data_IF_950819610281
#
_entry.id   IF_950819610281
#
_cell.length_a   1.000
_cell.length_b   1.000
_cell.length_c   1.000
_cell.angle_alpha   90.00
_cell.angle_beta   90.00
_cell.angle_gamma   90.00
#
_symmetry.space_group_name_H-M   'P 1'
#
loop_
_entity.id
_entity.type
_entity.pdbx_description
1 polymer ?
#
# COMPACT_ATOMS: atom_id res chain seq x y z
N UNK A 1 32.44 -11.93 -52.03
CA UNK A 1 32.37 -12.42 -50.62
C UNK A 1 31.47 -11.96 -50.27
N UNK A 2 29.98 -12.71 -50.02
CA UNK A 2 28.59 -12.47 -50.04
C UNK A 2 28.31 -12.84 -47.99
N UNK A 3 28.14 -11.74 -47.29
CA UNK A 3 27.57 -11.98 -45.94
C UNK A 3 26.46 -11.43 -46.12
N UNK A 4 25.34 -12.24 -45.67
CA UNK A 4 23.99 -11.74 -45.64
C UNK A 4 23.11 -11.21 -43.59
N UNK A 5 23.01 -10.32 -44.90
CA UNK A 5 21.61 -9.80 -43.54
C UNK A 5 20.61 -10.21 -43.32
N UNK A 6 20.37 -10.89 -42.06
CA UNK A 6 18.92 -11.36 -41.67
C UNK A 6 18.37 -10.06 -41.18
N UNK A 7 17.07 -9.84 -41.88
CA UNK A 7 16.13 -9.48 -41.16
C UNK A 7 15.47 -10.28 -40.39
N UNK A 8 14.68 -9.68 -39.27
CA UNK A 8 14.00 -10.57 -38.34
C UNK A 8 12.48 -9.54 -38.32
N UNK A 9 11.63 -10.25 -38.75
CA UNK A 9 10.28 -9.72 -38.71
C UNK A 9 9.98 -10.55 -37.82
N UNK A 10 9.32 -9.93 -36.81
CA UNK A 10 8.63 -10.13 -35.31
C UNK A 10 7.17 -9.28 -35.45
N UNK A 11 6.66 -10.02 -36.12
CA UNK A 11 5.16 -9.82 -36.18
C UNK A 11 4.34 -10.79 -34.47
N UNK A 12 3.80 -10.05 -33.51
CA UNK A 12 2.76 -11.00 -32.98
C UNK A 12 1.33 -11.03 -33.42
N UNK A 13 0.66 -12.14 -33.54
CA UNK A 13 -0.61 -12.37 -33.84
C UNK A 13 -1.12 -11.89 -32.82
N UNK A 14 -1.99 -10.73 -32.59
CA UNK A 14 -3.35 -10.61 -31.93
C UNK A 14 -4.31 -11.76 -32.33
N UNK A 15 -4.52 -12.79 -32.11
CA UNK A 15 -6.14 -13.50 -31.83
C UNK A 15 -5.83 -14.09 -31.49
N UNK A 16 -7.06 -15.20 -30.41
CA UNK A 16 -7.05 -16.08 -29.55
C UNK A 16 -5.85 -16.43 -28.55
N UNK A 17 -6.45 -15.74 -27.17
CA UNK A 17 -6.50 -16.59 -26.43
C UNK A 17 -7.66 -15.70 -25.51
N UNK A 18 -8.93 -15.96 -26.19
CA UNK A 18 -10.29 -15.68 -25.13
C UNK A 18 -11.61 -16.26 -25.72
N UNK A 19 -11.30 -18.21 -24.88
CA UNK A 19 -12.36 -18.68 -25.21
C UNK A 19 -12.20 -20.19 -24.11
N UNK A 20 -11.26 -19.89 -23.54
CA UNK A 20 -10.88 -21.02 -22.61
C UNK A 20 -10.58 -21.07 -20.74
N UNK A 21 -11.64 -20.29 -20.25
CA UNK A 21 -11.55 -20.24 -19.10
C UNK A 21 -12.74 -19.83 -18.27
N UNK A 22 -13.83 -20.98 -19.02
CA UNK A 22 -15.22 -21.05 -18.36
C UNK A 22 -15.22 -22.37 -18.15
N UNK A 23 -14.74 -22.67 -16.48
CA UNK A 23 -14.68 -24.05 -15.88
C UNK A 23 -14.33 -24.13 -14.22
N UNK A 24 -15.02 -24.05 -13.33
CA UNK A 24 -15.31 -24.18 -12.12
C UNK A 24 -14.29 -23.95 -10.86
N UNK A 25 -15.60 -23.42 -10.18
CA UNK A 25 -15.29 -23.36 -8.37
C UNK A 25 -14.50 -21.84 -7.78
N UNK A 26 -15.07 -21.37 -7.04
CA UNK A 26 -14.74 -20.94 -6.39
C UNK A 26 -14.41 -19.63 -5.59
N UNK A 27 -14.70 -18.74 -5.67
CA UNK A 27 -14.56 -17.20 -5.84
C UNK A 27 -14.96 -15.81 -6.10
N UNK A 28 -16.07 -15.69 -5.73
CA UNK A 28 -16.90 -14.03 -6.30
C UNK A 28 -15.71 -13.02 -6.76
N UNK A 29 -14.67 -13.24 -7.07
CA UNK A 29 -14.25 -11.84 -7.83
C UNK A 29 -15.30 -10.80 -8.08
N UNK A 30 -14.95 -9.68 -7.18
CA UNK A 30 -15.59 -8.26 -7.13
C UNK A 30 -14.66 -7.50 -7.98
N UNK A 31 -14.39 -7.07 -9.08
CA UNK A 31 -13.46 -6.31 -9.57
C UNK A 31 -14.55 -4.98 -9.59
N UNK A 32 -14.00 -4.35 -8.23
CA UNK A 32 -14.94 -3.12 -7.70
C UNK A 32 -14.22 -1.74 -8.10
N UNK A 33 -15.27 -1.64 -9.47
CA UNK A 33 -14.97 -0.02 -10.18
C UNK A 33 -15.55 0.91 -8.36
N UNK A 34 -14.75 2.20 -8.43
CA UNK A 34 -14.83 3.13 -7.05
C UNK A 34 -16.15 3.51 -6.99
N UNK A 35 -17.16 2.91 -6.98
CA UNK A 35 -18.78 3.23 -6.57
C UNK A 35 -18.92 4.26 -5.28
N UNK A 36 -19.59 4.94 -5.34
CA UNK A 36 -19.62 5.77 -4.52
C UNK A 36 -20.12 5.55 -2.96
N UNK A 37 -21.00 4.40 -3.47
CA UNK A 37 -22.01 4.25 -2.21
C UNK A 37 -21.86 2.45 -2.11
N UNK A 38 -20.82 1.62 -2.11
CA UNK A 38 -20.92 0.79 -1.88
C UNK A 38 -20.74 0.46 0.09
N UNK A 39 -21.92 -0.24 0.25
CA UNK A 39 -22.00 -0.74 2.16
C UNK A 39 -20.90 -1.26 2.19
N UNK A 40 -19.49 -1.47 1.49
CA UNK A 40 -18.69 -1.77 2.69
C UNK A 40 -18.09 -0.94 3.67
N UNK A 41 -17.55 -1.76 4.56
CA UNK A 41 -16.96 -1.39 6.27
C UNK A 41 -15.78 -0.54 5.34
N UNK A 42 -15.67 1.20 6.08
CA UNK A 42 -14.21 1.79 5.25
C UNK A 42 -12.88 1.25 5.98
N UNK A 43 -12.94 0.01 7.22
CA UNK A 43 -12.03 -0.39 7.24
C UNK A 43 -11.56 -1.08 6.55
N UNK A 44 -12.46 -2.54 5.42
CA UNK A 44 -12.34 -2.91 5.04
C UNK A 44 -11.73 -2.29 3.56
N UNK A 45 -12.50 -1.62 3.26
CA UNK A 45 -11.79 -0.62 2.35
C UNK A 45 -10.31 -0.19 1.97
N UNK A 46 -9.62 -0.19 3.59
CA UNK A 46 -8.99 0.00 3.58
C UNK A 46 -7.67 -0.62 3.91
N UNK A 47 -8.16 -1.72 4.46
CA UNK A 47 -6.56 -2.66 4.46
C UNK A 47 -7.09 -3.32 3.05
N UNK A 48 -8.05 -3.62 2.15
CA UNK A 48 -7.84 -3.90 0.87
C UNK A 48 -7.06 -3.16 0.39
N UNK A 49 -6.86 -1.85 0.38
CA UNK A 49 -6.29 -0.87 -0.46
C UNK A 49 -5.00 -0.82 -0.29
N UNK A 50 -4.13 -0.81 1.10
CA UNK A 50 -2.88 -1.29 1.48
C UNK A 50 -2.36 -2.27 0.88
N UNK A 51 -3.25 -3.29 1.44
CA UNK A 51 -2.51 -4.85 0.97
C UNK A 51 -2.13 -5.03 -0.87
N UNK A 52 -2.82 -4.28 -1.46
CA UNK A 52 -2.81 -4.13 -3.09
C UNK A 52 -1.76 -3.34 -3.31
N UNK A 53 -1.55 -2.03 -2.31
CA UNK A 53 -0.43 -1.05 -2.66
C UNK A 53 0.65 -1.39 -2.50
N UNK A 54 0.88 -2.39 -1.58
CA UNK A 54 2.25 -3.08 -0.83
C UNK A 54 2.70 -3.92 -2.04
N UNK A 55 1.55 -4.72 -2.28
CA UNK A 55 2.01 -5.44 -4.15
C UNK A 55 2.41 -4.75 -4.86
N UNK A 56 1.65 -3.13 -5.57
CA UNK A 56 2.42 -2.65 -6.18
C UNK A 56 4.08 -2.09 -6.14
N UNK A 57 4.27 -1.62 -4.88
CA UNK A 57 5.63 -1.24 -4.57
C UNK A 57 6.56 -2.65 -4.95
N UNK A 58 5.73 -3.39 -4.38
CA UNK A 58 6.50 -4.85 -4.48
C UNK A 58 7.12 -5.18 -6.14
N UNK A 59 6.31 -4.73 -7.15
CA UNK A 59 6.35 -4.90 -8.39
C UNK A 59 7.81 -3.37 -9.06
N UNK A 60 7.39 -2.05 -8.59
CA UNK A 60 7.90 -1.07 -8.40
C UNK A 60 9.38 -1.17 -7.89
N UNK A 61 9.55 -2.02 -6.85
CA UNK A 61 10.52 -2.33 -6.34
C UNK A 61 11.86 -3.35 -7.28
N UNK A 62 10.99 -4.32 -8.06
CA UNK A 62 11.65 -5.27 -8.80
C UNK A 62 11.46 -5.18 -10.43
N UNK A 63 10.87 -4.11 -10.73
CA UNK A 63 10.86 -3.47 -11.88
C UNK A 63 12.22 -4.03 -13.20
N UNK A 64 12.09 -5.09 -14.20
CA UNK A 64 13.65 -5.25 -14.94
C UNK A 64 14.25 -4.03 -15.15
N UNK A 65 13.78 -3.01 -15.77
CA UNK A 65 13.82 -1.71 -16.27
C UNK A 65 14.41 -0.88 -15.28
N UNK A 66 14.08 -0.96 -14.02
CA UNK A 66 14.99 -0.35 -13.11
C UNK A 66 13.95 0.23 -11.67
N UNK A 67 14.21 0.13 -10.81
CA UNK A 67 13.14 0.37 -9.41
C UNK A 67 12.56 1.93 -9.25
N UNK A 68 11.26 1.92 -9.70
CA UNK A 68 10.62 2.95 -9.73
C UNK A 68 10.18 3.52 -8.42
N UNK A 69 10.49 2.98 -7.53
CA UNK A 69 10.48 3.65 -6.09
C UNK A 69 11.46 4.63 -5.99
N UNK A 70 12.84 3.73 -6.47
CA UNK A 70 13.90 5.03 -6.57
C UNK A 70 13.95 6.43 -7.73
N UNK A 71 13.46 6.17 -8.81
CA UNK A 71 13.41 6.71 -9.71
C UNK A 71 12.16 8.14 -9.17
N UNK A 72 11.46 7.95 -8.47
CA UNK A 72 10.43 8.90 -7.92
C UNK A 72 11.05 9.20 -6.34
N UNK A 73 12.44 9.28 -5.89
CA UNK A 73 12.81 9.75 -4.99
C UNK A 73 13.23 9.19 -3.69
N UNK A 74 12.38 7.53 -3.76
CA UNK A 74 13.00 6.70 -2.41
C UNK A 74 13.97 6.43 -2.15
N UNK A 75 14.64 6.48 -1.35
CA UNK A 75 15.99 5.96 -0.45
C UNK A 75 15.70 4.68 -0.52
N UNK A 76 16.52 3.39 -0.86
CA UNK A 76 16.39 2.06 -0.73
C UNK A 76 17.69 1.80 0.42
N UNK A 77 16.96 1.52 1.44
CA UNK A 77 17.81 1.05 2.68
C UNK A 77 17.68 -0.83 2.61
N UNK A 78 19.09 -1.23 2.15
CA UNK A 78 19.37 -2.89 2.55
C UNK A 78 19.26 -2.87 3.83
N UNK A 79 19.06 -4.51 4.10
CA UNK A 79 19.13 -5.16 5.37
C UNK A 79 20.81 -5.28 5.90
N UNK A 80 20.71 -5.14 6.86
CA UNK A 80 22.25 -5.59 7.53
C UNK A 80 22.82 -6.67 7.05
N UNK A 81 23.92 -6.78 6.91
CA UNK A 81 24.61 -8.17 6.28
C UNK A 81 24.13 -9.34 7.16
N UNK A 82 23.91 -10.54 7.01
CA UNK A 82 23.68 -11.44 7.38
C UNK A 82 22.23 -11.49 8.05
N UNK A 83 21.18 -10.86 7.52
CA UNK A 83 19.78 -10.71 8.09
C UNK A 83 19.09 -10.31 6.62
N UNK A 84 18.23 -11.62 6.37
CA UNK A 84 17.41 -12.53 5.13
C UNK A 84 16.17 -11.53 5.51
N UNK A 85 15.79 -10.29 4.93
CA UNK A 85 14.62 -8.88 5.79
C UNK A 85 14.81 -8.42 3.82
N UNK A 86 13.36 -7.92 3.64
CA UNK A 86 13.01 -6.85 2.47
C UNK A 86 13.46 -5.17 3.10
N UNK A 87 14.23 -4.59 2.18
CA UNK A 87 14.88 -3.14 2.29
C UNK A 87 13.74 -2.23 2.44
N UNK A 88 13.93 -1.41 3.34
CA UNK A 88 13.16 -0.54 3.37
C UNK A 88 13.08 0.69 2.14
N UNK A 89 12.26 1.23 2.05
CA UNK A 89 12.29 2.61 0.83
C UNK A 89 11.81 3.74 1.91
N UNK A 90 12.64 4.78 2.03
CA UNK A 90 12.78 5.93 2.61
C UNK A 90 12.42 7.10 1.40
N UNK A 91 11.13 7.90 1.66
CA UNK A 91 10.60 9.54 0.87
C UNK A 91 10.96 10.25 2.01
N UNK A 92 11.50 11.34 1.75
CA UNK A 92 11.62 12.63 2.42
C UNK A 92 10.48 13.40 1.78
N UNK A 93 9.10 13.00 2.16
CA UNK A 93 7.95 14.52 0.79
C UNK A 93 8.28 15.46 1.41
N UNK A 94 8.68 15.90 2.30
CA UNK A 94 8.75 17.58 2.70
C UNK A 94 9.90 17.47 3.64
N UNK A 95 10.44 18.58 3.86
CA UNK A 95 11.53 19.26 4.97
C UNK A 95 10.43 18.64 6.63
N UNK A 96 9.14 18.63 6.44
CA UNK A 96 8.55 18.36 7.80
C UNK A 96 7.75 16.96 7.73
N UNK A 97 8.03 15.92 6.34
CA UNK A 97 6.84 14.61 6.30
C UNK A 97 7.49 13.75 5.57
N UNK A 98 7.73 12.27 5.94
CA UNK A 98 8.33 11.58 5.60
C UNK A 98 7.42 10.27 5.43
N UNK A 99 7.80 9.44 4.19
CA UNK A 99 6.93 8.15 3.91
C UNK A 99 7.88 7.10 4.17
N UNK A 100 7.69 6.17 4.88
CA UNK A 100 9.15 4.63 4.96
C UNK A 100 7.62 3.51 4.56
N UNK A 101 7.88 3.31 3.87
CA UNK A 101 7.83 1.53 3.22
C UNK A 101 8.61 0.76 4.14
N UNK A 102 8.01 -0.55 4.21
CA UNK A 102 8.11 -1.70 4.72
C UNK A 102 7.33 -2.69 4.64
N UNK A 103 7.64 -4.01 4.46
CA UNK A 103 7.13 -5.25 4.11
C UNK A 103 5.92 -5.58 4.88
N UNK A 104 5.98 -5.18 6.23
CA UNK A 104 4.68 -4.62 7.23
C UNK A 104 3.76 -4.06 7.09
N UNK A 105 3.93 -3.05 6.24
CA UNK A 105 3.28 -1.46 6.40
C UNK A 105 4.04 -0.85 6.27
N UNK A 106 3.34 0.83 6.50
CA UNK A 106 3.59 1.99 6.11
C UNK A 106 3.89 2.70 7.33
N UNK A 107 5.05 3.40 7.31
CA UNK A 107 4.76 4.81 8.65
C UNK A 107 5.07 5.78 7.35
N UNK A 108 4.15 6.70 8.59
CA UNK A 108 3.97 8.05 8.21
C UNK A 108 4.39 9.19 9.25
N UNK A 109 5.50 10.02 8.91
CA UNK A 109 5.91 10.86 10.42
C UNK A 109 5.45 12.17 10.08
N UNK A 110 5.30 13.36 10.61
CA UNK A 110 5.61 14.86 10.84
C UNK A 110 6.07 15.21 11.85
N UNK A 111 7.00 16.09 11.95
CA UNK A 111 7.67 16.49 13.06
C UNK A 111 7.21 17.72 14.03
N UNK A 112 5.53 18.16 13.10
CA UNK A 112 4.46 18.67 14.23
C UNK A 112 3.55 17.67 15.06
N UNK A 113 3.23 16.56 13.86
CA UNK A 113 2.05 16.10 14.85
C UNK A 113 2.16 15.02 14.98
N UNK A 114 3.60 14.20 15.00
CA UNK A 114 4.07 12.89 15.30
C UNK A 114 3.73 11.54 14.12
N UNK A 115 3.69 10.43 14.48
CA UNK A 115 4.03 9.39 12.92
C UNK A 115 2.36 8.81 13.67
N UNK A 116 1.95 7.94 12.20
CA UNK A 116 1.28 6.90 12.38
C UNK A 116 2.18 6.00 11.52
N UNK A 117 1.92 4.72 12.18
CA UNK A 117 2.26 3.22 11.61
C UNK A 117 0.40 2.47 10.79
N UNK A 118 0.55 2.12 9.73
CA UNK A 118 -0.24 1.48 9.33
C UNK A 118 -0.01 -0.27 8.89
N UNK A 119 -0.53 -1.06 9.64
CA UNK A 119 -0.09 -2.52 9.05
C UNK A 119 -0.53 -3.11 8.22
N UNK A 120 0.23 -4.20 7.32
CA UNK A 120 -0.75 -4.70 5.85
C UNK A 120 -1.69 -5.41 6.43
N UNK A 121 -1.91 -5.75 7.64
CA UNK A 121 -3.89 -6.41 7.66
C UNK A 121 -4.49 -5.73 8.91
N UNK A 122 -3.81 -4.64 9.39
CA UNK A 122 -4.79 -4.07 10.30
C UNK A 122 -4.81 -3.12 9.84
N UNK A 123 -6.09 -1.65 9.78
CA UNK A 123 -6.05 -0.50 9.55
C UNK A 123 -6.11 0.37 10.64
N UNK A 124 -6.17 -0.22 11.52
CA UNK A 124 -6.04 0.83 12.87
C UNK A 124 -4.37 1.42 13.25
N UNK A 125 -4.48 2.51 13.00
CA UNK A 125 -3.29 3.62 12.51
C UNK A 125 -2.62 3.33 13.79
N UNK A 126 -1.67 2.82 14.31
CA UNK A 126 -0.96 2.99 15.25
C UNK A 126 -0.54 4.65 15.66
N UNK A 127 -0.87 5.57 16.58
CA UNK A 127 -0.35 6.69 16.69
C UNK A 127 1.10 6.74 17.54
N UNK A 128 2.18 7.33 16.84
CA UNK A 128 3.25 7.78 17.75
C UNK A 128 3.78 9.17 17.90
N UNK A 129 4.50 9.54 18.88
CA UNK A 129 4.70 11.04 19.26
C UNK A 129 5.73 11.49 18.49
N UNK A 130 6.81 10.63 18.45
CA UNK A 130 7.79 10.83 17.63
C UNK A 130 7.90 10.62 16.23
N UNK A 131 8.54 11.74 15.56
CA UNK A 131 7.64 11.99 13.78
C UNK A 131 8.69 11.12 12.77
N UNK A 132 9.67 10.18 13.82
CA UNK A 132 10.77 9.34 12.71
C UNK A 132 10.64 8.22 13.79
N UNK A 133 10.76 6.96 12.50
CA UNK A 133 10.55 5.90 13.77
C UNK A 133 12.32 5.48 14.11
N UNK A 134 12.29 5.11 15.62
CA UNK A 134 12.92 5.65 16.61
C UNK A 134 14.66 4.56 16.24
N UNK A 135 14.03 2.98 15.40
CA UNK A 135 15.02 2.34 15.12
C UNK A 135 14.01 2.01 13.78
N UNK A 136 15.01 1.67 12.86
CA UNK A 136 14.84 0.95 11.56
C UNK A 136 15.05 -0.54 11.47
N UNK A 137 13.96 -0.82 11.73
CA UNK A 137 13.80 -2.33 12.14
C UNK A 137 13.25 -3.36 11.82
N UNK A 138 14.02 -3.92 11.12
CA UNK A 138 13.69 -4.69 10.11
C UNK A 138 12.89 -6.40 9.93
N UNK A 139 12.54 -6.32 11.60
CA UNK A 139 11.55 -7.60 11.76
C UNK A 139 10.22 -6.78 12.21
N UNK A 140 9.51 -7.48 12.51
CA UNK A 140 7.92 -7.31 12.87
C UNK A 140 7.96 -6.41 13.96
N UNK A 141 8.45 -7.13 14.81
CA UNK A 141 8.65 -6.40 16.26
C UNK A 141 8.89 -5.12 16.82
N UNK A 142 8.82 -4.24 16.01
CA UNK A 142 9.24 -2.72 15.71
C UNK A 142 8.64 -1.64 15.70
N UNK A 143 7.37 -1.46 15.66
CA UNK A 143 6.68 -0.51 15.48
C UNK A 143 6.52 -0.27 16.52
N UNK A 144 6.96 1.66 16.66
CA UNK A 144 7.32 2.30 17.90
C UNK A 144 6.06 1.57 19.17
N UNK A 145 5.84 1.69 20.42
CA UNK A 145 5.09 1.54 21.45
C UNK A 145 3.68 2.25 20.78
N UNK A 146 2.58 2.35 20.55
CA UNK A 146 1.47 3.28 20.71
C UNK A 146 1.23 3.98 21.33
N UNK A 147 1.27 5.70 21.30
CA UNK A 147 0.69 6.62 22.55
C UNK A 147 -0.53 5.62 23.18
N UNK A 148 -0.80 6.07 24.05
CA UNK A 148 -2.18 5.83 24.76
C UNK A 148 -3.42 6.95 24.61
N UNK A 149 -4.49 6.58 23.93
CA UNK A 149 -5.36 7.36 23.37
C UNK A 149 -5.41 8.39 23.92
N UNK A 150 -5.66 9.59 23.79
CA UNK A 150 -5.96 10.83 24.08
C UNK A 150 -6.46 11.67 22.66
N UNK A 151 -7.27 12.69 23.48
CA UNK A 151 -8.31 13.66 21.97
C UNK A 151 -7.34 14.02 21.00
N UNK A 152 -6.11 14.50 21.88
CA UNK A 152 -5.08 15.32 20.85
C UNK A 152 -4.24 13.93 20.24
N UNK A 153 -4.34 12.52 20.47
CA UNK A 153 -3.63 11.67 19.12
C UNK A 153 -4.85 11.74 18.66
N UNK A 154 -6.00 11.88 18.57
CA UNK A 154 -7.07 11.12 17.61
C UNK A 154 -6.97 12.29 16.59
N UNK A 155 -7.21 13.72 17.00
CA UNK A 155 -6.89 14.74 15.59
C UNK A 155 -5.88 14.78 14.80
N UNK A 156 -4.51 14.45 15.47
CA UNK A 156 -3.55 14.24 14.90
C UNK A 156 -3.60 12.81 13.90
N UNK A 157 -3.73 11.67 14.56
CA UNK A 157 -3.75 10.58 13.69
C UNK A 157 -4.86 10.78 12.66
N UNK A 158 -6.32 11.21 12.59
CA UNK A 158 -6.63 11.90 11.37
C UNK A 158 -5.72 12.71 10.08
N UNK A 159 -5.15 13.33 11.17
CA UNK A 159 -4.96 14.61 9.91
C UNK A 159 -3.63 13.83 9.52
N UNK A 160 -3.02 13.08 9.79
CA UNK A 160 -1.72 11.86 9.35
C UNK A 160 -1.95 11.09 8.22
N UNK A 161 -3.26 10.35 8.77
CA UNK A 161 -3.88 9.63 7.64
C UNK A 161 -4.46 10.44 6.86
N UNK A 162 -4.62 10.92 6.64
CA UNK A 162 -5.58 11.91 5.26
C UNK A 162 -3.94 12.54 4.79
N UNK A 163 -3.30 12.83 5.17
CA UNK A 163 -1.85 13.71 4.28
C UNK A 163 -1.22 12.26 3.48
N UNK A 164 -1.24 11.41 4.33
CA UNK A 164 -0.65 10.15 4.10
C UNK A 164 -0.87 9.33 2.51
N UNK A 165 -2.36 9.05 3.18
CA UNK A 165 -3.05 8.61 1.30
C UNK A 165 -2.68 9.73 0.79
N UNK A 166 -2.95 11.09 1.10
CA UNK A 166 -3.06 11.89 -0.24
C UNK A 166 -1.08 11.58 -0.87
N UNK A 167 -0.26 12.00 -0.03
CA UNK A 167 0.98 11.16 -0.48
C UNK A 167 1.37 9.90 -1.64
N UNK A 168 0.54 8.89 -1.24
CA UNK A 168 0.31 7.80 -1.96
C UNK A 168 -0.49 8.16 -3.07
N UNK A 169 -1.36 8.86 -3.35
CA UNK A 169 -1.98 8.97 -4.34
C UNK A 169 -1.65 9.92 -5.31
N UNK A 170 -0.26 10.65 -5.01
CA UNK A 170 0.20 11.52 -5.86
C UNK A 170 1.29 10.49 -6.23
N UNK A 171 1.84 9.69 -5.45
CA UNK A 171 2.74 8.60 -6.14
C UNK A 171 2.33 7.66 -7.22
N UNK A 172 1.57 7.03 -7.14
CA UNK A 172 0.31 6.63 -7.89
C UNK A 172 0.00 7.21 -9.20
N UNK A 173 -0.31 8.80 -9.22
CA UNK A 173 -0.41 10.01 -10.13
C UNK A 173 0.93 9.56 -11.24
N UNK A 174 2.04 9.76 -10.38
CA UNK A 174 3.51 10.21 -10.90
C UNK A 174 3.74 8.89 -11.69
N UNK A 175 3.12 7.81 -11.13
CA UNK A 175 3.33 6.42 -11.91
C UNK A 175 2.35 5.90 -13.32
N UNK A 176 1.63 6.55 -12.99
CA UNK A 176 0.00 6.35 -14.44
C UNK A 176 1.10 7.64 -15.55
N UNK A 177 1.37 8.56 -14.57
CA UNK A 177 1.81 9.88 -15.99
C UNK A 177 3.16 9.34 -16.68
N UNK A 178 4.18 8.57 -15.64
CA UNK A 178 5.62 8.16 -16.22
C UNK A 178 5.70 6.83 -17.25
N UNK A 179 4.71 5.89 -17.06
CA UNK A 179 4.59 4.45 -17.12
C UNK A 179 3.59 4.33 -17.86
N UNK A 180 2.62 5.20 -17.98
CA UNK A 180 1.24 4.84 -18.29
C UNK A 180 0.49 3.65 -17.63
N UNK A 181 -1.27 3.93 -17.59
CA UNK A 181 -2.06 3.77 -16.78
C UNK A 181 -1.92 2.09 -16.65
N UNK A 182 -1.78 1.65 -17.93
CA UNK A 182 -1.42 -0.05 -18.37
C UNK A 182 -0.25 -0.80 -17.57
N UNK A 183 0.64 -0.28 -17.01
CA UNK A 183 1.14 -0.45 -16.12
C UNK A 183 0.98 -1.51 -14.77
N UNK A 184 0.04 -0.39 -14.14
CA UNK A 184 -0.80 -0.73 -13.16
C UNK A 184 -1.85 -1.48 -13.19
N UNK A 185 -2.52 -1.72 -14.38
CA UNK A 185 -3.29 -3.00 -14.78
C UNK A 185 -2.41 -3.95 -15.14
N UNK A 186 -1.39 -4.22 -15.73
CA UNK A 186 -0.42 -5.54 -15.59
C UNK A 186 -0.15 -5.94 -14.05
N UNK A 187 0.32 -5.21 -13.45
CA UNK A 187 0.82 -5.15 -11.69
C UNK A 187 -0.47 -6.08 -11.12
N UNK A 188 -1.67 -5.52 -11.00
CA UNK A 188 -2.58 -5.50 -10.57
C UNK A 188 -3.27 -7.02 -11.06
N UNK A 189 -2.74 -7.00 -12.24
CA UNK A 189 -3.73 -8.43 -13.01
C UNK A 189 -3.09 -9.25 -12.64
N UNK A 190 -1.66 -9.43 -11.72
CA UNK A 190 -0.95 -10.52 -11.32
C UNK A 190 -1.57 -10.74 -10.05
N UNK A 191 -2.19 -9.75 -9.11
CA UNK A 191 -2.59 -9.84 -7.88
C UNK A 191 -3.44 -10.89 -7.58
N UNK A 192 -3.48 -11.63 -6.79
CA UNK A 192 -4.29 -13.21 -7.04
C UNK A 192 -4.21 -13.10 -5.27
N UNK A 193 -5.24 -12.05 -4.59
CA UNK A 193 -5.23 -12.28 -2.81
C UNK A 193 -6.42 -13.66 -2.61
N UNK A 194 -6.16 -14.03 -1.59
CA UNK A 194 -7.36 -14.82 -1.43
C UNK A 194 -8.13 -14.37 -1.20
N UNK A 195 -8.94 -13.14 -0.55
CA UNK A 195 -9.69 -12.77 -0.30
C UNK A 195 -9.81 -10.97 -0.35
N UNK A 196 -11.00 -10.64 -0.30
CA UNK A 196 -10.99 -8.90 -0.05
C UNK A 196 -11.04 -8.33 -1.63
N UNK A 197 -11.52 -7.17 -1.52
CA UNK A 197 -11.41 -6.32 -2.99
C UNK A 197 -10.41 -6.26 -3.79
N UNK A 198 -9.99 -5.69 -4.92
CA UNK A 198 -9.72 -5.59 -6.10
C UNK A 198 -9.59 -4.48 -6.65
N UNK A 199 -8.95 -3.66 -6.16
CA UNK A 199 -8.99 -1.94 -7.31
C UNK A 199 -8.45 -2.06 -8.61
N UNK A 200 -8.81 -1.35 -9.39
CA UNK A 200 -7.98 -1.48 -10.73
C UNK A 200 -6.93 -0.62 -10.59
N UNK A 201 -6.19 -1.13 -11.31
CA UNK A 201 -4.91 -0.23 -10.89
C UNK A 201 -5.07 1.40 -11.93
N UNK A 202 -5.23 1.73 -12.72
CA UNK A 202 -6.31 3.15 -13.11
C UNK A 202 -6.44 3.67 -12.03
N UNK A 203 -7.12 3.16 -10.71
CA UNK A 203 -8.11 3.90 -9.74
C UNK A 203 -7.20 3.96 -8.35
N UNK A 204 -6.00 3.63 -8.41
CA UNK A 204 -5.34 3.59 -7.29
C UNK A 204 -5.03 5.03 -6.47
N UNK A 205 -4.92 5.83 -7.06
CA UNK A 205 -4.94 7.55 -6.99
C UNK A 205 -5.76 7.69 -6.27
N UNK A 206 -7.44 7.41 -6.95
CA UNK A 206 -8.32 7.63 -6.89
C UNK A 206 -8.80 7.08 -5.35
N UNK A 207 -8.66 5.73 -5.20
CA UNK A 207 -9.04 4.93 -4.38
C UNK A 207 -7.95 5.70 -2.34
N UNK A 208 -6.94 6.16 -3.07
CA UNK A 208 -5.86 6.86 -1.84
C UNK A 208 -6.92 7.98 -1.59
N UNK A 209 -7.38 9.19 -2.58
CA UNK A 209 -8.18 10.13 -2.18
C UNK A 209 -9.14 10.24 -1.66
N UNK A 210 -10.00 8.84 -2.12
CA UNK A 210 -11.01 8.50 -1.22
C UNK A 210 -11.00 8.23 0.67
N UNK A 211 -9.79 7.28 0.39
CA UNK A 211 -9.66 7.06 1.95
C UNK A 211 -9.28 8.62 2.84
N UNK A 212 -8.23 9.56 1.92
CA UNK A 212 -7.90 10.51 2.61
C UNK A 212 -9.63 11.58 3.25
N UNK A 213 -10.63 11.35 2.21
CA UNK A 213 -11.79 12.08 2.61
C UNK A 213 -12.56 11.24 3.37
N UNK A 214 -12.42 10.01 3.51
CA UNK A 214 -13.29 9.46 4.79
C UNK A 214 -12.37 9.87 6.27
N UNK A 215 -11.00 9.61 6.22
CA UNK A 215 -10.41 9.94 7.11
C UNK A 215 -10.85 11.51 7.87
N UNK A 216 -10.87 12.01 7.19
CA UNK A 216 -11.02 13.54 7.43
C UNK A 216 -12.62 13.82 7.50
N UNK A 217 -13.59 13.07 7.01
CA UNK A 217 -15.16 13.42 7.51
C UNK A 217 -15.88 12.36 7.91
N UNK A 218 -14.84 11.35 8.24
CA UNK A 218 -16.01 9.92 8.84
C UNK A 218 -14.63 9.44 9.22
N UNK A 219 -13.90 9.81 10.56
CA UNK A 219 -12.69 8.78 10.99
C UNK A 219 -13.47 8.03 11.93
N UNK A 220 -14.68 8.01 12.11
CA UNK A 220 -15.29 6.95 12.92
C UNK A 220 -15.58 5.57 12.28
N UNK A 221 -15.74 5.75 11.17
CA UNK A 221 -15.72 4.47 10.32
C UNK A 221 -14.76 3.63 9.51
N UNK A 222 -13.71 4.49 9.90
CA UNK A 222 -12.02 3.95 9.94
C UNK A 222 -12.01 3.13 11.14
N UNK A 223 -12.66 3.23 12.09
CA UNK A 223 -11.71 2.66 13.45
C UNK A 223 -12.95 2.17 14.24
N UNK A 224 -14.00 2.15 13.62
CA UNK A 224 -15.13 0.95 14.20
C UNK A 224 -15.11 0.03 13.72
N UNK A 225 -15.54 -1.39 14.60
CA UNK A 225 -15.36 -2.79 14.14
C UNK A 225 -14.22 -3.58 14.77
N UNK A 226 -13.75 -2.99 15.56
CA UNK A 226 -12.17 -4.30 15.59
C UNK A 226 -13.17 -4.82 17.11
N UNK A 227 -13.01 -6.36 16.68
CA UNK A 227 -13.12 -6.75 18.35
C UNK A 227 -11.76 -6.29 19.41
N UNK A 228 -12.50 -5.87 20.81
CA UNK A 228 -11.40 -5.71 22.06
C UNK A 228 -10.99 -7.09 22.00
N UNK A 229 -9.36 -6.80 21.63
CA UNK A 229 -9.12 -8.22 22.51
C UNK A 229 -9.05 -9.08 23.46
N UNK A 230 -9.87 -10.14 22.83
CA UNK A 230 -10.73 -10.90 23.62
C UNK A 230 -9.61 -11.79 24.99
N UNK A 231 -9.44 -10.47 25.97
CA UNK A 231 -9.18 -10.91 27.21
C UNK A 231 -8.65 -12.52 27.77
N UNK A 232 -7.35 -12.43 27.93
CA UNK A 232 -6.60 -13.14 28.61
C UNK A 232 -7.08 -13.71 29.35
N UNK A 233 -7.60 -14.76 29.61
CA UNK A 233 -8.57 -15.68 30.62
C UNK A 233 -7.20 -15.99 31.31
N UNK A 234 -6.98 -15.42 32.22
CA UNK A 234 -6.09 -15.72 33.37
C UNK A 234 -6.81 -16.71 34.29
N UNK A 235 -6.38 -18.25 33.66
CA UNK A 235 -6.93 -19.03 34.71
C UNK A 235 -6.66 -19.01 36.48
N UNK A 236 -6.92 -18.58 36.80
CA UNK A 236 -6.70 -18.78 38.58
C UNK A 236 -6.16 -20.19 38.67
N UNK A 237 -5.19 -20.52 39.53
CA UNK A 237 -4.83 -21.63 40.13
C UNK A 237 -5.92 -22.05 41.40
#
# INVERSE_FOLDING_TARGET
MTIATRSWSMTPRLSRVSEQARGTLGSRRRVVEIDRDSEDSPNRFAVDLINQQLWCWGCDARDPVGNRLVKHGFRRLPPPVGIEAPSIYWLDNSSRSRLVLHAYGVFFGNDQLGSIFLRRHSLRPEYHILSRPSALNWLESAAPEPAHEKATNRAATIALTSRMSRVIADYEQLIADDFGTECRLCDVARWHPRDGRVFRGDQLASAWLRLAHIAENQPDRLWTGVPTPIGIKTKAS
#
